data_IF_102488767924
#
_entry.id   IF_102488767924
#
_cell.length_a   1.000
_cell.length_b   1.000
_cell.length_c   1.000
_cell.angle_alpha   90.00
_cell.angle_beta   90.00
_cell.angle_gamma   90.00
#
_symmetry.space_group_name_H-M   'P 1'
#
loop_
_entity.id
_entity.type
_entity.pdbx_description
1 polymer ?
#
# COMPACT_ATOMS: atom_id res chain seq x y z
N UNK A 1 -3.14 20.99 36.01
CA UNK A 1 -3.33 20.80 34.51
C UNK A 1 -3.15 19.58 33.71
N UNK A 2 -3.78 18.61 33.62
CA UNK A 2 -3.28 17.50 32.98
C UNK A 2 -2.85 17.41 31.31
N UNK A 3 -1.48 17.77 31.02
CA UNK A 3 -1.21 17.71 29.70
C UNK A 3 -2.02 16.56 29.05
N UNK A 4 -2.94 16.44 28.16
CA UNK A 4 -3.47 15.44 27.49
C UNK A 4 -2.74 15.44 26.38
N UNK A 5 -1.65 14.00 26.78
CA UNK A 5 -0.84 13.77 25.97
C UNK A 5 -1.51 12.59 24.22
N UNK A 6 -1.07 13.95 23.44
CA UNK A 6 -1.78 13.45 22.31
C UNK A 6 -0.69 11.86 21.81
N UNK A 7 -1.67 10.91 22.03
CA UNK A 7 -1.97 9.86 21.62
C UNK A 7 -1.78 9.30 20.01
N UNK A 8 -1.35 8.35 19.63
CA UNK A 8 -1.26 8.38 18.28
C UNK A 8 -2.36 7.52 18.07
N UNK A 9 -3.18 8.26 17.07
CA UNK A 9 -4.43 6.85 16.91
C UNK A 9 -4.37 5.49 16.50
N UNK A 10 -4.83 4.84 17.18
CA UNK A 10 -4.36 3.48 17.26
C UNK A 10 -4.97 2.94 15.48
N UNK A 11 -6.43 3.32 15.17
CA UNK A 11 -6.76 2.98 14.24
C UNK A 11 -5.75 3.83 12.46
N UNK A 12 -5.06 4.80 13.23
CA UNK A 12 -4.30 5.38 11.79
C UNK A 12 -5.25 6.29 10.39
N UNK A 13 -4.52 6.27 9.87
CA UNK A 13 -5.40 6.42 8.35
C UNK A 13 -5.06 5.38 7.57
N UNK A 14 -4.22 4.31 7.78
CA UNK A 14 -4.33 2.83 7.75
C UNK A 14 -5.92 2.47 6.40
N UNK A 15 -6.94 1.94 7.18
CA UNK A 15 -8.19 1.84 6.56
C UNK A 15 -8.16 2.72 5.13
N UNK A 16 -8.08 3.95 5.27
CA UNK A 16 -8.69 5.17 4.63
C UNK A 16 -7.37 5.07 3.07
N UNK A 17 -6.58 5.11 3.58
CA UNK A 17 -5.13 4.20 2.81
C UNK A 17 -5.37 2.75 1.73
N UNK A 18 -5.84 1.48 2.81
CA UNK A 18 -5.90 0.59 2.07
C UNK A 18 -6.88 0.40 1.25
N UNK A 19 -8.34 0.31 1.94
CA UNK A 19 -9.67 0.10 1.52
C UNK A 19 -9.99 0.60 0.50
N UNK A 20 -9.45 1.58 -0.08
CA UNK A 20 -10.02 2.63 -1.42
C UNK A 20 -8.85 1.38 -2.47
N UNK A 21 -7.69 1.42 -2.43
CA UNK A 21 -6.76 0.48 -3.14
C UNK A 21 -7.42 -1.03 -2.96
N UNK A 22 -7.54 -1.09 -2.57
CA UNK A 22 -8.00 -3.21 -2.68
C UNK A 22 -9.47 -3.03 -3.34
N UNK A 23 -10.59 -2.28 -3.30
CA UNK A 23 -11.90 -2.32 -3.77
C UNK A 23 -11.47 -1.83 -4.93
N UNK A 24 -10.83 -0.82 -5.72
CA UNK A 24 -10.60 -0.13 -6.57
C UNK A 24 -9.80 -1.82 -7.86
N UNK A 25 -8.95 -1.85 -7.17
CA UNK A 25 -8.57 -3.16 -7.78
C UNK A 25 -9.04 -4.13 -8.24
N UNK A 26 -9.98 -4.91 -6.98
CA UNK A 26 -11.18 -5.58 -7.53
C UNK A 26 -12.10 -5.20 -8.49
N UNK A 27 -12.48 -4.33 -8.56
CA UNK A 27 -13.43 -3.37 -9.19
C UNK A 27 -12.68 -2.93 -10.54
N UNK A 28 -11.48 -2.98 -10.60
CA UNK A 28 -11.01 -1.99 -11.79
C UNK A 28 -10.42 -4.04 -12.76
N UNK A 29 -10.22 -5.49 -12.10
CA UNK A 29 -9.85 -6.69 -12.73
C UNK A 29 -11.20 -6.62 -12.92
N UNK A 30 -12.45 -6.78 -11.92
CA UNK A 30 -13.66 -7.21 -12.25
C UNK A 30 -14.18 -6.19 -14.14
N UNK A 31 -13.96 -4.92 -14.11
CA UNK A 31 -14.45 -4.71 -15.33
C UNK A 31 -12.85 -4.89 -16.39
N UNK A 32 -12.02 -5.13 -16.07
CA UNK A 32 -11.36 -5.79 -17.11
C UNK A 32 -11.28 -6.95 -17.96
N UNK A 33 -12.56 -7.83 -16.69
CA UNK A 33 -13.01 -8.76 -17.96
C UNK A 33 -14.09 -8.62 -19.03
N UNK A 34 -15.14 -7.36 -18.80
CA UNK A 34 -15.66 -6.99 -20.00
C UNK A 34 -15.32 -6.73 -21.47
N UNK A 35 -15.72 -7.02 -22.15
CA UNK A 35 -15.30 -6.77 -24.26
C UNK A 35 -15.22 -5.40 -24.11
N UNK A 36 -15.65 -4.58 -23.56
CA UNK A 36 -15.29 -2.61 -23.18
C UNK A 36 -14.29 -2.35 -23.13
N UNK A 37 -13.37 -3.79 -22.03
CA UNK A 37 -11.95 -2.91 -21.66
C UNK A 37 -10.81 -3.63 -22.64
N UNK A 38 -11.58 -4.76 -23.33
CA UNK A 38 -10.54 -6.01 -24.11
C UNK A 38 -9.43 -5.11 -25.34
N UNK A 39 -9.91 -4.25 -25.58
CA UNK A 39 -8.75 -3.73 -26.45
C UNK A 39 -7.00 -2.93 -25.59
N UNK A 40 -7.80 -2.67 -24.90
CA UNK A 40 -6.27 -2.37 -23.96
C UNK A 40 -5.97 -3.76 -22.96
N UNK A 41 -6.12 -4.63 -23.50
CA UNK A 41 -5.48 -6.33 -23.49
C UNK A 41 -4.31 -6.34 -24.72
N UNK A 42 -2.91 -6.34 -23.89
CA UNK A 42 -1.71 -6.87 -25.28
C UNK A 42 -1.00 -7.92 -24.45
N UNK A 43 -1.14 -9.16 -25.21
CA UNK A 43 -0.69 -10.38 -25.23
C UNK A 43 -0.04 -10.72 -25.09
N UNK A 44 1.34 -9.38 -25.88
CA UNK A 44 3.03 -9.72 -25.49
C UNK A 44 3.13 -8.85 -23.67
N UNK A 45 2.99 -8.66 -23.21
CA UNK A 45 2.59 -7.94 -21.97
C UNK A 45 2.13 -8.86 -21.06
N UNK A 46 1.61 -10.37 -21.22
CA UNK A 46 0.84 -11.22 -20.37
C UNK A 46 2.36 -12.12 -19.85
N UNK A 47 3.15 -12.65 -20.11
CA UNK A 47 4.14 -13.02 -19.55
C UNK A 47 4.99 -12.43 -18.52
N UNK A 48 5.27 -10.98 -19.29
CA UNK A 48 6.31 -9.92 -18.33
C UNK A 48 5.64 -9.14 -17.07
N UNK A 49 4.45 -9.00 -17.52
CA UNK A 49 3.31 -8.69 -16.23
C UNK A 49 2.77 -9.45 -14.89
N UNK A 50 2.76 -10.88 -15.60
CA UNK A 50 2.81 -11.66 -14.75
C UNK A 50 4.09 -12.15 -13.55
N UNK A 51 5.24 -11.95 -14.40
CA UNK A 51 6.49 -12.70 -13.73
C UNK A 51 6.66 -11.20 -12.69
N UNK A 52 6.30 -9.22 -13.62
CA UNK A 52 6.55 -8.88 -12.00
C UNK A 52 5.48 -8.93 -11.06
N UNK A 53 3.96 -9.25 -11.19
CA UNK A 53 3.16 -9.19 -10.61
C UNK A 53 3.59 -10.27 -9.44
N UNK A 54 4.31 -11.18 -9.62
CA UNK A 54 3.92 -12.27 -8.86
C UNK A 54 5.39 -11.68 -7.75
N UNK A 55 6.42 -11.00 -8.44
CA UNK A 55 7.34 -10.31 -7.51
C UNK A 55 6.92 -9.19 -6.41
N UNK A 56 6.17 -8.36 -7.73
CA UNK A 56 5.36 -7.10 -6.20
C UNK A 56 4.65 -7.87 -5.50
N UNK A 57 4.30 -8.63 -5.75
CA UNK A 57 3.01 -9.19 -4.44
C UNK A 57 4.07 -10.43 -2.99
N UNK A 58 5.09 -10.78 -3.83
CA UNK A 58 6.32 -11.20 -2.61
C UNK A 58 6.76 -10.22 -1.97
N UNK A 59 7.24 -8.99 -2.62
CA UNK A 59 8.01 -8.04 -1.99
C UNK A 59 7.03 -7.44 -1.33
N UNK A 60 5.52 -7.40 -0.98
CA UNK A 60 4.78 -6.58 -0.69
C UNK A 60 4.67 -7.92 0.72
N UNK A 61 4.60 -9.20 0.59
CA UNK A 61 3.88 -10.08 1.45
C UNK A 61 5.47 -9.79 2.55
N UNK A 62 6.68 -9.88 1.89
CA UNK A 62 7.65 -9.68 2.72
C UNK A 62 7.84 -8.91 3.71
N UNK A 63 7.67 -7.40 2.85
CA UNK A 63 7.52 -5.86 3.79
C UNK A 63 6.51 -5.98 4.88
N UNK A 64 5.26 -6.42 4.75
CA UNK A 64 4.44 -6.61 5.93
C UNK A 64 4.59 -7.44 6.77
N UNK A 65 4.98 -9.13 6.56
CA UNK A 65 5.72 -9.65 7.33
C UNK A 65 6.75 -9.15 8.59
N UNK A 66 7.55 -8.61 7.89
CA UNK A 66 8.92 -7.64 8.37
C UNK A 66 8.16 -6.30 9.68
N UNK A 67 7.39 -5.67 8.97
CA UNK A 67 6.93 -5.00 9.48
C UNK A 67 5.76 -4.94 10.94
N UNK A 68 5.34 -6.67 10.90
CA UNK A 68 4.38 -6.79 11.87
C UNK A 68 5.05 -7.33 12.33
N UNK A 69 5.95 -8.51 12.49
CA UNK A 69 6.49 -9.55 13.15
C UNK A 69 7.67 -9.34 13.55
N UNK A 70 8.78 -8.44 12.92
CA UNK A 70 10.35 -8.21 13.24
C UNK A 70 10.29 -6.90 13.81
N UNK A 71 9.35 -6.16 13.35
CA UNK A 71 9.53 -4.34 14.00
C UNK A 71 8.43 -4.43 14.99
N UNK A 72 7.32 -5.33 14.92
CA UNK A 72 6.11 -5.19 16.20
C UNK A 72 5.88 -4.10 15.92
N UNK A 73 5.15 -3.50 14.96
CA UNK A 73 4.54 -2.12 15.14
C UNK A 73 4.00 -1.41 15.70
N UNK A 74 2.87 -2.29 16.13
CA UNK A 74 2.11 -2.37 17.22
C UNK A 74 2.41 -2.14 18.11
N UNK A 75 3.64 -2.62 18.96
CA UNK A 75 4.27 -1.94 19.96
C UNK A 75 4.55 -0.56 19.70
N UNK A 76 5.03 -0.10 18.72
CA UNK A 76 5.82 1.23 18.93
C UNK A 76 4.83 2.15 18.24
N UNK A 77 3.31 1.87 18.38
CA UNK A 77 1.95 2.36 17.88
C UNK A 77 1.47 2.51 19.51
N UNK A 78 1.39 1.69 20.33
CA UNK A 78 1.47 1.64 21.78
C UNK A 78 1.94 2.48 22.95
N UNK A 79 2.90 2.69 22.74
CA UNK A 79 4.04 3.02 22.94
C UNK A 79 4.16 4.61 22.52
N UNK A 80 3.64 4.94 22.09
CA UNK A 80 4.23 6.29 21.38
C UNK A 80 5.56 6.33 20.73
N UNK A 81 6.20 5.59 20.25
CA UNK A 81 7.36 5.18 20.01
C UNK A 81 7.39 5.27 18.40
N UNK A 82 8.67 5.80 17.74
CA UNK A 82 8.99 5.89 16.40
C UNK A 82 9.74 4.55 15.98
N UNK A 83 9.08 4.09 15.36
CA UNK A 83 9.83 2.67 14.89
C UNK A 83 10.69 3.37 13.39
N UNK A 84 12.09 2.86 13.79
CA UNK A 84 13.13 3.14 12.92
C UNK A 84 13.89 2.08 12.88
N UNK A 85 13.96 0.71 13.45
CA UNK A 85 14.84 -0.37 13.09
C UNK A 85 14.01 -0.91 11.97
N UNK A 86 14.16 -2.95 11.69
CA UNK A 86 14.21 -3.23 10.81
C UNK A 86 13.83 -3.01 8.92
N UNK A 87 12.84 -3.61 8.73
CA UNK A 87 11.97 -2.76 7.52
C UNK A 87 11.95 -1.43 7.54
N UNK A 88 11.73 -0.63 8.53
CA UNK A 88 11.36 0.44 8.85
C UNK A 88 12.64 1.74 8.55
N UNK A 89 13.91 1.24 8.93
CA UNK A 89 15.01 1.37 7.98
C UNK A 89 15.34 1.57 6.70
N UNK A 90 14.79 0.76 6.07
CA UNK A 90 14.25 0.47 4.51
C UNK A 90 14.00 1.88 4.11
N UNK A 91 12.26 1.63 4.51
CA UNK A 91 11.22 2.46 3.78
C UNK A 91 10.11 2.76 4.86
N UNK A 92 10.09 4.35 5.06
CA UNK A 92 9.40 5.14 6.21
C UNK A 92 7.60 4.65 6.43
N UNK A 93 7.36 3.63 5.73
CA UNK A 93 5.54 3.27 5.74
C UNK A 93 5.54 2.05 5.10
N UNK A 94 6.61 0.97 5.81
CA UNK A 94 6.45 -0.40 4.72
C UNK A 94 5.03 -0.95 4.52
N UNK A 95 4.14 -0.99 5.62
CA UNK A 95 2.71 -1.24 5.59
C UNK A 95 1.86 -0.81 4.27
N UNK A 96 2.29 0.31 4.14
CA UNK A 96 1.60 1.09 3.10
C UNK A 96 1.82 0.15 1.94
N UNK A 97 3.31 0.52 1.95
CA UNK A 97 4.35 -0.02 0.74
C UNK A 97 3.81 -1.39 0.43
N UNK A 98 3.61 -2.01 1.30
CA UNK A 98 3.16 -3.75 1.17
C UNK A 98 1.69 -3.91 0.64
N UNK A 99 0.62 -3.32 1.14
CA UNK A 99 -0.77 -2.93 0.01
C UNK A 99 -0.53 -2.76 -1.32
N UNK A 100 0.55 -1.22 -1.31
CA UNK A 100 0.46 -0.51 -2.60
C UNK A 100 1.05 -1.84 -3.66
N UNK A 101 2.54 -2.47 -3.18
CA UNK A 101 2.58 -3.04 -3.89
C UNK A 101 1.76 -4.62 -4.07
N UNK A 102 1.09 -5.18 -3.66
CA UNK A 102 0.51 -5.86 -3.63
C UNK A 102 -1.01 -5.86 -4.60
N UNK A 103 -1.64 -4.74 -4.41
CA UNK A 103 -2.64 -4.39 -5.20
C UNK A 103 -2.02 -4.17 -6.98
N UNK A 104 -0.85 -3.40 -6.93
CA UNK A 104 -0.53 -2.86 -8.40
C UNK A 104 0.46 -4.56 -8.73
N UNK A 105 0.67 -5.22 -8.05
CA UNK A 105 1.01 -6.82 -8.42
C UNK A 105 -0.15 -7.65 -9.24
N UNK A 106 -1.33 -7.40 -8.34
CA UNK A 106 -2.22 -8.46 -8.84
C UNK A 106 -3.61 -7.61 -10.05
N UNK A 107 -3.24 -6.07 -10.37
CA UNK A 107 -3.88 -5.55 -11.31
C UNK A 107 -2.61 -5.62 -12.36
N UNK A 108 -1.16 -6.19 -12.64
CA UNK A 108 -0.71 -6.49 -13.64
C UNK A 108 -1.18 -7.91 -14.86
N UNK A 109 -2.29 -8.64 -13.98
CA UNK A 109 -2.64 -9.99 -14.45
C UNK A 109 -3.15 -9.92 -15.40
N UNK A 110 -4.49 -8.97 -15.82
CA UNK A 110 -4.92 -9.12 -16.84
C UNK A 110 -4.35 -8.30 -17.98
N UNK A 111 -3.26 -8.25 -18.22
CA UNK A 111 -2.28 -8.17 -18.97
C UNK A 111 -2.74 -5.96 -19.47
N UNK A 112 -3.76 -5.93 -18.86
CA UNK A 112 -4.57 -4.64 -19.50
C UNK A 112 -4.13 -3.45 -19.10
N UNK A 113 -3.63 -2.54 -20.12
CA UNK A 113 -2.68 -1.21 -19.79
C UNK A 113 -3.23 0.05 -18.99
N UNK A 114 -5.10 -0.51 -19.10
CA UNK A 114 -5.87 0.82 -18.62
C UNK A 114 -5.58 0.80 -16.98
N UNK A 115 -5.35 -0.51 -16.73
CA UNK A 115 -4.97 -1.13 -15.02
C UNK A 115 -4.05 0.14 -14.35
N UNK A 116 -3.03 0.44 -15.58
CA UNK A 116 -1.72 0.88 -14.91
C UNK A 116 -2.12 2.19 -14.05
N UNK A 117 -3.19 2.81 -14.59
CA UNK A 117 -3.68 3.93 -14.40
C UNK A 117 -4.12 4.10 -12.19
N UNK A 118 -4.46 2.82 -11.73
CA UNK A 118 -4.99 2.63 -10.62
C UNK A 118 -2.89 2.88 -9.83
N UNK A 119 -2.18 2.38 -9.99
CA UNK A 119 -1.15 2.58 -9.39
C UNK A 119 -0.58 3.54 -9.24
N UNK A 120 -0.60 4.62 -10.50
CA UNK A 120 -0.40 5.85 -10.33
C UNK A 120 -1.01 6.69 -9.45
N UNK A 121 -2.24 6.09 -9.59
CA UNK A 121 -3.23 7.12 -8.32
C UNK A 121 -3.26 7.38 -7.27
N UNK A 122 -2.71 5.53 -6.53
CA UNK A 122 -2.55 4.59 -6.09
C UNK A 122 -1.41 5.66 -5.09
N UNK A 123 -0.14 5.85 -5.50
CA UNK A 123 1.27 6.45 -5.13
C UNK A 123 0.83 7.85 -4.82
N UNK A 124 -0.43 8.67 -5.90
CA UNK A 124 0.17 9.93 -5.11
C UNK A 124 -0.97 10.62 -4.16
N UNK A 125 -2.59 9.44 -4.18
CA UNK A 125 -3.61 10.08 -2.83
C UNK A 125 -2.70 9.53 -1.54
N UNK A 126 -1.93 8.33 -1.83
CA UNK A 126 -1.34 7.58 -0.50
C UNK A 126 -0.38 8.65 0.02
N UNK A 127 0.59 8.69 -1.10
CA UNK A 127 2.00 10.28 -0.48
C UNK A 127 1.05 11.36 0.21
N UNK A 128 -0.12 11.72 -0.71
CA UNK A 128 -0.90 13.23 -0.22
C UNK A 128 -1.39 12.99 1.51
N UNK A 129 -2.16 11.63 1.65
CA UNK A 129 -2.74 11.40 2.99
C UNK A 129 -1.75 10.93 3.90
N UNK A 130 -0.74 10.27 3.78
CA UNK A 130 0.37 9.87 4.63
C UNK A 130 1.16 11.35 5.07
N UNK A 131 2.15 12.30 4.27
CA UNK A 131 2.19 13.67 4.53
C UNK A 131 1.74 14.70 5.41
N UNK A 132 0.04 14.80 5.01
CA UNK A 132 -0.59 15.40 5.49
C UNK A 132 -1.24 15.04 6.99
N UNK A 133 -1.28 13.53 7.48
CA UNK A 133 -1.11 13.15 8.15
C UNK A 133 -0.03 12.62 9.61
N UNK A 134 -0.21 11.67 9.49
CA UNK A 134 0.74 10.52 9.95
C UNK A 134 2.01 10.81 10.55
N UNK A 135 2.46 11.51 8.89
CA UNK A 135 3.94 11.72 9.42
C UNK A 135 3.88 13.67 10.42
N UNK A 136 2.51 14.17 10.17
CA UNK A 136 2.59 15.43 11.15
C UNK A 136 2.39 14.41 12.19
N UNK A 137 1.81 13.94 12.61
CA UNK A 137 1.61 13.15 14.10
C UNK A 137 2.84 12.66 14.65
N UNK A 138 4.30 12.33 13.97
CA UNK A 138 5.09 11.68 14.35
C UNK A 138 5.84 12.62 14.33
N UNK A 139 5.90 13.69 13.91
CA UNK A 139 6.47 15.18 14.00
C UNK A 139 6.62 15.71 15.38
N UNK A 140 5.27 15.75 16.17
CA UNK A 140 4.63 16.74 17.07
C UNK A 140 4.75 15.13 18.24
N UNK A 141 5.51 13.78 18.54
CA UNK A 141 5.74 13.40 19.36
C UNK A 141 6.30 13.32 20.05
#
# INVERSE_FOLDING_TARGET
MKENKKHLPVIGVGPVIVVPQVVLSAAGIFISTKEFLSFARISAFRIPFTVLGVVLIILGLCLWVYANFKTKIESHIKENTLATDGVYSIVRNPIYSAFFLACTGILLFPANLILLILPVLFYFYMTVIIKNTEEKWLKAL
#
